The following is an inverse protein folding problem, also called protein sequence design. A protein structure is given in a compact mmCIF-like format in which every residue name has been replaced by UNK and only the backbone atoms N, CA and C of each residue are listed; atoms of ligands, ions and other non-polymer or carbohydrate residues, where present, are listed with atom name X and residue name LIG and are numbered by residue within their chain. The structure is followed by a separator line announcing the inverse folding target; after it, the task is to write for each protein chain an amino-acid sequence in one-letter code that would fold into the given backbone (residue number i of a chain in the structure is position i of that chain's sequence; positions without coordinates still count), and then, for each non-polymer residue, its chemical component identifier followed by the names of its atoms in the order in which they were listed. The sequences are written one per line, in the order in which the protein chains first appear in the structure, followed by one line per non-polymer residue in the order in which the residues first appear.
data_IF_184797768261
#
_entry.id   IF_184797768261
#
_cell.length_a   1.000
_cell.length_b   1.000
_cell.length_c   1.000
_cell.angle_alpha   90.00
_cell.angle_beta   90.00
_cell.angle_gamma   90.00
#
_symmetry.space_group_name_H-M   'P 1'
#
loop_
_entity.id
_entity.type
_entity.pdbx_description
1 polymer ?
#
# COMPACT_ATOMS: atom_id res chain seq x y z
N UNK A 1 51.58 15.52 26.86
CA UNK A 1 51.04 14.09 26.16
C UNK A 1 49.70 14.20 26.54
N UNK A 2 48.42 14.97 25.56
CA UNK A 2 47.15 14.93 25.78
C UNK A 2 46.82 13.71 25.30
N UNK A 3 45.89 12.88 26.37
CA UNK A 3 44.72 11.74 26.05
C UNK A 3 43.85 12.36 24.88
N UNK A 4 44.01 10.95 23.79
CA UNK A 4 43.16 10.90 22.64
C UNK A 4 41.89 11.32 23.18
N UNK A 5 40.95 11.84 22.56
CA UNK A 5 39.38 12.09 22.93
C UNK A 5 38.33 11.59 21.41
N UNK A 6 39.64 10.38 20.88
CA UNK A 6 39.11 9.87 19.74
C UNK A 6 38.00 8.62 19.84
N UNK A 7 38.51 7.79 21.08
CA UNK A 7 37.16 7.12 21.43
C UNK A 7 35.76 6.89 21.60
N UNK A 8 35.34 8.12 22.64
CA UNK A 8 33.62 8.13 23.16
C UNK A 8 33.02 8.72 21.66
N UNK A 9 33.37 9.22 20.80
CA UNK A 9 32.51 9.55 19.92
C UNK A 9 32.25 8.36 18.51
N UNK A 10 32.75 7.67 18.32
CA UNK A 10 32.55 6.68 17.85
C UNK A 10 31.86 5.23 18.48
N UNK A 11 31.86 5.43 19.78
CA UNK A 11 31.42 3.69 20.60
C UNK A 11 29.57 5.36 20.69
N UNK A 12 29.70 5.95 20.68
CA UNK A 12 28.11 6.84 20.60
C UNK A 12 27.33 7.39 19.17
N UNK A 13 28.36 7.14 17.91
CA UNK A 13 27.39 6.72 16.85
C UNK A 13 27.21 5.62 16.53
N UNK A 14 27.83 4.41 16.84
CA UNK A 14 27.55 3.68 16.68
C UNK A 14 26.74 2.79 17.20
N UNK A 15 25.96 3.12 18.84
CA UNK A 15 25.18 2.78 19.58
C UNK A 15 23.82 3.54 19.25
N UNK A 16 23.97 4.98 18.47
CA UNK A 16 22.31 5.54 18.14
C UNK A 16 22.15 4.85 16.94
N UNK A 17 23.41 4.33 16.03
CA UNK A 17 23.30 3.66 14.56
C UNK A 17 22.41 2.37 15.22
N UNK A 18 22.83 1.47 15.95
CA UNK A 18 22.61 0.00 16.03
C UNK A 18 21.39 -0.17 16.75
N UNK A 19 20.61 1.00 17.79
CA UNK A 19 19.42 0.96 18.50
C UNK A 19 18.56 1.78 16.96
N UNK A 20 18.97 2.88 16.30
CA UNK A 20 18.13 2.78 14.98
C UNK A 20 17.63 1.33 14.05
N UNK A 21 18.33 0.70 13.94
CA UNK A 21 18.96 -0.32 13.03
C UNK A 21 18.02 -1.81 14.10
N UNK A 22 18.31 -1.62 15.39
CA UNK A 22 17.33 -3.03 15.91
C UNK A 22 15.79 -1.88 16.16
N UNK A 23 15.43 -1.41 15.85
CA UNK A 23 14.31 -0.64 16.06
C UNK A 23 13.41 -0.56 14.58
N UNK A 24 14.34 -0.50 13.88
CA UNK A 24 13.91 -0.65 12.31
C UNK A 24 13.43 -2.46 12.33
N UNK A 25 14.12 -2.94 12.58
CA UNK A 25 14.00 -4.50 12.50
C UNK A 25 12.93 -4.94 13.63
N UNK A 26 13.20 -4.31 14.60
CA UNK A 26 12.16 -4.75 15.50
C UNK A 26 10.39 -4.76 14.97
N UNK A 27 10.24 -3.06 13.94
CA UNK A 27 9.05 -2.65 13.49
C UNK A 27 8.62 -3.50 12.70
N UNK A 28 9.90 -4.36 11.32
CA UNK A 28 9.10 -4.83 10.40
C UNK A 28 8.77 -6.08 10.67
N UNK A 29 9.51 -6.72 11.92
CA UNK A 29 8.99 -8.15 12.43
C UNK A 29 7.98 -8.03 12.92
N UNK A 30 7.52 -7.33 14.10
CA UNK A 30 6.59 -7.15 14.97
C UNK A 30 5.66 -6.75 13.93
N UNK A 31 5.38 -6.33 12.77
CA UNK A 31 4.01 -4.99 12.20
C UNK A 31 3.34 -6.52 11.47
N UNK A 32 2.00 -6.16 11.43
CA UNK A 32 1.50 -7.07 11.19
C UNK A 32 -0.22 -6.24 9.56
N UNK A 33 -0.71 -7.36 8.96
CA UNK A 33 -1.40 -7.16 8.22
C UNK A 33 -2.32 -7.17 8.60
N UNK A 34 -3.46 -5.62 8.61
CA UNK A 34 -5.02 -5.87 9.51
C UNK A 34 -6.11 -5.18 7.92
N UNK A 35 -6.97 -5.80 8.15
CA UNK A 35 -8.08 -5.21 7.47
C UNK A 35 -8.80 -4.28 8.62
N UNK A 36 -9.01 -3.09 7.92
CA UNK A 36 -9.59 -1.97 8.39
C UNK A 36 -11.04 -1.87 7.96
N UNK A 37 -12.25 -1.04 8.81
CA UNK A 37 -13.42 -0.57 9.05
C UNK A 37 -13.58 0.53 8.05
N UNK A 38 -12.46 1.45 8.98
CA UNK A 38 -12.46 2.83 8.33
C UNK A 38 -10.88 3.26 8.73
N UNK A 39 -10.39 4.36 8.13
CA UNK A 39 -9.30 5.37 8.46
C UNK A 39 -9.72 6.91 8.13
N UNK A 40 -8.29 7.23 8.81
CA UNK A 40 -8.47 8.90 9.03
C UNK A 40 -8.31 9.03 7.82
N UNK A 41 -8.84 9.61 6.84
CA UNK A 41 -9.00 9.93 5.07
C UNK A 41 -8.19 11.36 5.15
N UNK A 42 -8.12 12.25 6.09
CA UNK A 42 -7.00 13.28 6.17
C UNK A 42 -5.73 13.20 5.99
N UNK A 43 -5.40 11.81 6.61
CA UNK A 43 -3.90 11.55 6.40
C UNK A 43 -3.74 10.98 5.49
N UNK A 44 -4.64 11.19 4.16
CA UNK A 44 -4.04 10.60 2.45
C UNK A 44 -4.01 11.63 1.57
N UNK A 45 -2.86 11.58 1.39
CA UNK A 45 -2.10 12.74 1.08
C UNK A 45 -2.42 12.26 -0.42
N UNK A 46 -3.10 11.32 -1.20
CA UNK A 46 -3.49 11.12 -2.29
C UNK A 46 -5.07 11.59 -2.55
N UNK A 47 -5.78 10.79 -1.90
CA UNK A 47 -7.26 10.87 -2.26
C UNK A 47 -7.86 11.04 -1.04
N UNK A 48 -7.52 12.77 -0.38
CA UNK A 48 -8.25 12.71 0.82
C UNK A 48 -10.38 12.85 1.13
N UNK A 49 -10.25 13.18 -0.69
CA UNK A 49 -12.15 13.50 -1.23
C UNK A 49 -12.82 12.13 -0.78
N UNK A 50 -12.25 10.80 -1.07
CA UNK A 50 -12.58 9.46 -0.54
C UNK A 50 -12.97 9.49 0.41
N UNK A 51 -13.84 9.02 1.11
CA UNK A 51 -14.44 8.83 2.15
C UNK A 51 -14.43 7.13 2.86
N UNK A 52 -14.72 6.92 4.01
CA UNK A 52 -14.67 5.65 4.45
C UNK A 52 -16.07 4.75 3.49
N UNK A 53 -17.27 5.28 3.51
CA UNK A 53 -17.95 4.38 2.73
C UNK A 53 -17.91 4.17 1.21
N UNK A 54 -17.10 5.54 0.51
CA UNK A 54 -16.34 4.68 -0.84
C UNK A 54 -15.37 4.05 -0.79
N UNK A 55 -14.64 3.67 0.27
CA UNK A 55 -13.57 2.97 0.48
C UNK A 55 -13.48 1.22 1.16
N UNK A 56 -14.71 1.26 1.46
CA UNK A 56 -15.72 -0.38 1.89
C UNK A 56 -16.53 -0.69 1.62
N UNK A 57 -17.43 0.42 0.66
CA UNK A 57 -18.56 -0.28 -0.50
C UNK A 57 -17.69 -1.06 -1.35
N UNK A 58 -19.07 -1.72 -1.99
CA UNK A 58 -19.08 -2.70 -2.99
C UNK A 58 -17.43 -3.64 -2.63
N UNK A 59 -17.38 -4.05 -1.66
CA UNK A 59 -16.06 -4.80 -1.67
C UNK A 59 -15.07 -4.15 -1.76
N UNK A 60 -14.69 -3.18 -1.89
CA UNK A 60 -13.36 -2.78 -1.54
C UNK A 60 -12.98 -2.97 -0.13
N UNK A 61 -11.75 -2.44 0.10
CA UNK A 61 -11.12 -2.98 1.44
C UNK A 61 -10.43 -2.02 1.77
N UNK A 62 -9.76 -1.54 2.94
CA UNK A 62 -8.58 -0.79 3.53
C UNK A 62 -7.80 -1.81 4.47
N UNK A 63 -6.82 -1.87 4.00
CA UNK A 63 -5.82 -2.58 4.74
C UNK A 63 -4.64 -1.73 5.61
N UNK A 64 -4.81 -2.12 6.67
CA UNK A 64 -3.21 -1.01 7.35
C UNK A 64 -1.89 -2.17 7.67
N UNK A 65 -0.96 -1.63 8.35
CA UNK A 65 -0.24 -1.79 8.99
C UNK A 65 -0.28 -1.70 10.30
N UNK A 66 -0.41 -2.70 11.28
CA UNK A 66 -0.23 -2.21 12.61
C UNK A 66 0.83 -2.67 13.49
N UNK A 67 1.42 -1.53 14.27
CA UNK A 67 2.39 -2.55 15.33
C UNK A 67 2.30 -1.59 16.66
N UNK A 68 2.33 -1.88 17.58
CA UNK A 68 1.99 -1.97 18.73
C UNK A 68 0.87 -0.79 19.46
N UNK A 69 -0.45 -1.43 18.02
CA UNK A 69 -1.40 -1.19 18.77
C UNK A 69 -1.74 0.04 17.88
N UNK A 70 -1.15 0.39 17.21
CA UNK A 70 -1.29 1.80 16.16
C UNK A 70 -1.17 0.97 14.39
N UNK A 71 -1.67 2.59 13.59
CA UNK A 71 -1.47 1.89 12.61
C UNK A 71 -0.70 2.96 11.80
N UNK A 72 0.37 2.17 11.19
CA UNK A 72 1.46 3.12 10.46
C UNK A 72 1.59 3.49 8.86
N UNK A 73 0.70 2.39 8.20
CA UNK A 73 0.84 2.23 6.90
C UNK A 73 -1.13 1.94 6.65
N UNK A 74 -1.25 2.89 5.49
CA UNK A 74 -2.32 1.99 4.75
C UNK A 74 -2.73 2.01 3.55
N UNK A 75 -3.12 1.12 2.86
CA UNK A 75 -3.60 1.06 1.63
C UNK A 75 -5.26 0.77 1.36
N UNK A 76 -5.35 1.36 0.31
CA UNK A 76 -6.98 1.11 -0.10
C UNK A 76 -6.87 0.20 -1.87
N UNK A 77 -7.90 -0.67 -1.08
CA UNK A 77 -8.10 -1.44 -2.42
C UNK A 77 -9.44 -1.38 -3.36
N UNK A 78 -9.63 -1.51 -4.66
CA UNK A 78 -10.73 -2.15 -5.30
C UNK A 78 -10.27 -3.39 -5.95
N UNK A 79 -11.64 -4.30 -5.89
CA UNK A 79 -11.55 -5.37 -7.00
C UNK A 79 -12.09 -4.94 -8.40
N UNK A 80 -11.15 -5.44 -9.28
CA UNK A 80 -11.85 -5.24 -10.79
C UNK A 80 -11.83 -6.02 -11.74
N UNK A 81 -12.34 -6.28 -12.83
CA UNK A 81 -12.12 -7.21 -14.22
C UNK A 81 -11.30 -6.25 -15.11
N UNK A 82 -11.66 -5.34 -15.45
CA UNK A 82 -10.53 -4.67 -16.28
C UNK A 82 -9.82 -3.69 -15.40
N UNK A 83 -9.18 -2.72 -16.16
CA UNK A 83 -7.69 -2.07 -15.26
C UNK A 83 -8.77 -0.89 -15.61
N UNK A 84 -8.57 0.54 -14.59
CA UNK A 84 -9.43 1.44 -14.28
C UNK A 84 -8.10 2.59 -14.62
N UNK A 85 -9.08 3.64 -15.28
CA UNK A 85 -8.10 4.90 -15.96
C UNK A 85 -8.38 6.17 -15.17
N UNK A 86 -9.91 5.73 -14.12
CA UNK A 86 -9.68 7.76 -13.11
C UNK A 86 -10.55 6.46 -11.77
N UNK A 87 -10.70 7.55 -11.15
CA UNK A 87 -11.07 7.17 -9.94
C UNK A 87 -13.03 6.33 -10.14
N UNK A 88 -13.36 7.38 -11.59
CA UNK A 88 -14.93 7.01 -11.60
C UNK A 88 -15.60 5.94 -12.17
N UNK A 89 -14.54 5.69 -13.10
CA UNK A 89 -14.23 4.37 -13.70
C UNK A 89 -13.47 2.99 -12.46
N UNK A 90 -12.81 3.49 -11.80
CA UNK A 90 -12.83 2.23 -10.57
C UNK A 90 -14.12 2.03 -9.96
N UNK A 91 -14.47 3.37 -9.65
CA UNK A 91 -15.96 3.00 -8.50
C UNK A 91 -17.25 2.19 -9.57
N UNK A 92 -17.16 2.30 -10.59
CA UNK A 92 -17.82 2.00 -11.80
C UNK A 92 -17.67 0.33 -11.38
N UNK A 93 -16.67 -0.11 -12.30
CA UNK A 93 -15.60 -1.74 -12.27
C UNK A 93 -15.82 -2.07 -11.77
N UNK A 94 -15.02 -1.90 -10.25
CA UNK A 94 -15.65 -2.31 -8.61
C UNK A 94 -16.72 -2.94 -8.23
N UNK A 95 -17.84 -1.46 -8.47
CA UNK A 95 -19.43 -2.02 -8.13
C UNK A 95 -19.42 -3.23 -9.33
N UNK A 96 -19.72 -3.17 -10.43
CA UNK A 96 -19.84 -3.88 -11.33
C UNK A 96 -19.18 -5.19 -11.64
N UNK A 97 -18.33 -5.76 -11.15
CA UNK A 97 -17.06 -6.68 -10.43
C UNK A 97 -17.96 -7.40 -9.74
N UNK A 98 -18.19 -6.46 -8.29
CA UNK A 98 -19.17 -7.09 -7.13
C UNK A 98 -20.58 -7.69 -7.31
N UNK A 99 -21.46 -6.84 -7.80
CA UNK A 99 -22.45 -7.24 -8.42
C UNK A 99 -22.70 -8.70 -9.05
N UNK A 100 -22.02 -8.31 -10.11
CA UNK A 100 -21.80 -9.61 -11.26
C UNK A 100 -21.36 -10.97 -10.20
N UNK A 101 -20.62 -10.84 -9.11
CA UNK A 101 -20.37 -11.79 -7.70
C UNK A 101 -21.46 -11.96 -7.28
N UNK A 102 -22.18 -11.28 -6.63
CA UNK A 102 -23.17 -11.60 -5.60
C UNK A 102 -24.33 -12.10 -6.14
N UNK A 103 -24.43 -12.21 -8.23
CA UNK A 103 -25.22 -12.90 -8.50
C UNK A 103 -25.17 -14.34 -9.35
N UNK A 104 -23.65 -14.39 -9.31
CA UNK A 104 -23.38 -15.79 -10.05
C UNK A 104 -22.65 -16.49 -9.18
N UNK A 105 -22.46 -16.13 -8.09
CA UNK A 105 -21.96 -17.21 -7.32
C UNK A 105 -20.46 -17.12 -7.16
N UNK A 106 -19.90 -16.26 -8.37
CA UNK A 106 -18.61 -16.33 -8.95
C UNK A 106 -17.98 -15.51 -7.98
N UNK A 107 -16.50 -15.62 -7.63
CA UNK A 107 -15.38 -14.74 -7.08
C UNK A 107 -15.20 -13.32 -7.62
N UNK A 108 -15.58 -12.15 -6.93
CA UNK A 108 -15.11 -10.18 -7.68
C UNK A 108 -14.09 -10.66 -8.62
N UNK A 109 -13.63 -9.15 -8.67
CA UNK A 109 -12.62 -8.86 -10.05
C UNK A 109 -11.27 -9.61 -9.14
N UNK A 110 -11.09 -9.94 -10.22
CA UNK A 110 -9.87 -10.79 -10.58
C UNK A 110 -8.33 -9.75 -10.54
N UNK A 111 -8.97 -8.78 -10.59
CA UNK A 111 -7.50 -7.82 -10.31
C UNK A 111 -7.43 -6.81 -9.51
N UNK A 112 -6.56 -7.00 -8.56
CA UNK A 112 -6.53 -6.13 -6.80
C UNK A 112 -6.08 -4.72 -7.82
N UNK A 113 -6.55 -3.57 -7.22
CA UNK A 113 -6.33 -2.09 -7.87
C UNK A 113 -6.14 -1.33 -6.52
N UNK A 114 -5.08 -1.11 -5.96
CA UNK A 114 -4.66 -0.45 -5.02
C UNK A 114 -4.21 0.98 -5.69
N UNK A 115 -5.73 2.27 -5.34
CA UNK A 115 -5.97 3.51 -5.49
C UNK A 115 -5.01 4.09 -4.65
N UNK A 116 -5.05 3.98 -3.51
CA UNK A 116 -4.09 5.05 -2.58
C UNK A 116 -2.98 4.33 -1.81
N UNK A 117 -2.22 4.85 -0.77
CA UNK A 117 -1.20 4.20 -0.17
C UNK A 117 -0.37 5.39 0.51
N UNK A 118 -0.52 5.25 1.85
CA UNK A 118 0.74 6.49 2.50
C UNK A 118 0.96 5.59 3.83
N UNK A 119 2.10 6.53 4.44
CA UNK A 119 2.62 5.50 5.72
C UNK A 119 3.41 7.27 6.66
N UNK A 120 2.48 6.46 8.08
CA UNK A 120 3.03 7.71 8.96
C UNK A 120 4.66 7.51 9.10
N UNK A 121 5.11 5.87 9.21
CA UNK A 121 6.43 5.45 9.44
C UNK A 121 7.47 5.38 8.54
N UNK A 122 8.53 5.66 7.95
CA UNK A 122 9.82 5.45 7.35
C UNK A 122 9.84 4.06 7.22
N UNK A 123 9.42 3.76 6.11
CA UNK A 123 9.50 2.21 5.22
C UNK A 123 8.13 1.45 5.69
N UNK A 124 6.84 2.17 6.08
CA UNK A 124 5.43 1.84 6.31
C UNK A 124 4.97 1.23 4.81
N UNK A 125 5.08 2.10 3.71
CA UNK A 125 4.82 2.41 2.39
C UNK A 125 4.93 1.23 1.25
N UNK A 126 6.95 0.79 1.95
CA UNK A 126 7.32 -0.07 1.66
C UNK A 126 6.95 -1.65 2.11
N UNK A 127 6.78 -1.87 3.17
CA UNK A 127 6.27 -2.77 4.52
C UNK A 127 4.73 -2.89 3.58
N UNK A 128 3.56 -2.28 3.70
CA UNK A 128 2.46 -2.63 3.38
C UNK A 128 2.77 -3.18 2.08
N UNK A 129 3.38 -2.65 0.49
CA UNK A 129 3.12 -3.55 -0.18
C UNK A 129 3.48 -4.42 -0.36
N UNK A 130 5.03 -5.15 0.49
CA UNK A 130 5.21 -6.17 0.50
C UNK A 130 4.27 -7.23 1.08
N UNK A 131 3.91 -6.95 2.50
CA UNK A 131 2.53 -7.50 2.82
C UNK A 131 1.08 -8.09 1.96
N UNK A 132 0.62 -6.98 1.83
CA UNK A 132 -0.86 -6.99 0.43
C UNK A 132 -0.08 -7.85 -0.44
N UNK A 133 1.17 -7.57 -1.33
CA UNK A 133 1.49 -8.43 -2.16
C UNK A 133 1.69 -9.71 -1.60
N UNK A 134 1.95 -10.70 -0.77
CA UNK A 134 2.11 -11.78 -0.17
C UNK A 134 0.46 -12.47 0.09
N UNK A 135 -0.63 -11.74 0.61
CA UNK A 135 -1.66 -11.66 0.43
C UNK A 135 -2.19 -12.25 -0.78
N UNK A 136 -2.17 -11.31 -1.75
CA UNK A 136 -2.86 -11.52 -2.82
C UNK A 136 -2.10 -12.91 -3.69
N UNK A 137 -0.90 -13.22 -3.92
CA UNK A 137 -0.26 -14.48 -3.82
C UNK A 137 -0.81 -15.40 -3.31
N UNK A 138 -1.80 -15.22 -2.11
CA UNK A 138 -1.86 -16.25 -1.27
C UNK A 138 -3.88 -16.63 -2.35
N UNK A 139 -3.99 -15.67 -2.63
CA UNK A 139 -5.47 -15.79 -3.49
C UNK A 139 -5.76 -16.29 -4.76
N UNK A 140 -6.52 -17.65 -4.33
CA UNK A 140 -6.89 -18.51 -5.63
C UNK A 140 -7.86 -17.89 -6.72
N UNK A 141 -7.95 -16.30 -6.73
CA UNK A 141 -8.97 -16.09 -7.43
C UNK A 141 -8.30 -14.16 -8.06
N UNK A 142 -7.63 -14.03 -7.13
CA UNK A 142 -6.61 -12.66 -7.67
C UNK A 142 -5.29 -13.05 -8.77
N UNK A 143 -5.07 -12.58 -9.71
CA UNK A 143 -4.02 -12.78 -10.69
C UNK A 143 -3.17 -11.72 -11.15
N UNK A 144 -3.59 -10.35 -10.60
CA UNK A 144 -2.98 -9.09 -10.66
C UNK A 144 -2.92 -8.57 -9.35
N UNK A 145 -2.14 -7.91 -9.47
CA UNK A 145 -1.65 -6.57 -8.92
C UNK A 145 -1.49 -5.33 -9.18
N UNK A 146 -2.50 -4.25 -9.48
CA UNK A 146 -2.65 -3.10 -10.58
C UNK A 146 -2.61 -1.72 -9.25
N UNK A 147 -2.11 -0.15 -9.36
CA UNK A 147 -2.49 0.83 -9.38
C UNK A 147 -3.28 1.75 -9.77
N UNK A 148 -3.58 2.82 -9.25
CA UNK A 148 -4.64 3.82 -10.22
C UNK A 148 -3.49 4.83 -9.14
N UNK A 149 -3.02 5.68 -9.67
CA UNK A 149 -1.71 6.12 -8.94
C UNK A 149 -1.85 7.93 -9.63
N UNK A 150 -1.87 8.59 -9.01
CA UNK A 150 -1.55 10.00 -9.61
C UNK A 150 -0.72 10.08 -10.36
N UNK A 151 -0.69 11.05 -11.63
CA UNK A 151 0.32 11.13 -12.90
C UNK A 151 1.70 12.36 -12.13
N UNK A 152 2.12 11.93 -10.98
CA UNK A 152 3.65 12.48 -10.77
C UNK A 152 4.58 11.84 -10.52
N UNK A 153 5.77 12.53 -9.87
CA UNK A 153 6.85 11.40 -10.35
C UNK A 153 7.47 10.96 -8.77
N UNK A 154 7.00 11.54 -8.10
CA UNK A 154 6.57 10.90 -6.54
C UNK A 154 5.85 9.80 -6.42
N UNK A 155 5.12 9.64 -7.05
CA UNK A 155 4.31 7.86 -7.57
C UNK A 155 4.71 7.40 -8.02
N UNK A 156 5.62 7.93 -9.18
CA UNK A 156 6.16 6.96 -10.47
C UNK A 156 7.66 6.04 -9.35
N UNK A 157 8.29 7.31 -9.04
CA UNK A 157 9.65 6.75 -7.95
C UNK A 157 9.04 5.78 -6.96
N UNK A 158 7.58 5.63 -5.91
CA UNK A 158 7.83 5.16 -5.36
C UNK A 158 7.17 3.81 -5.97
N UNK A 159 6.30 3.53 -7.06
CA UNK A 159 5.86 2.24 -7.79
C UNK A 159 7.06 1.72 -8.32
N UNK A 160 8.03 1.99 -8.99
CA UNK A 160 9.05 1.14 -9.34
C UNK A 160 10.80 1.08 -8.16
N UNK A 161 10.60 1.74 -7.62
CA UNK A 161 11.25 1.21 -6.31
C UNK A 161 11.20 0.28 -5.36
N UNK A 162 9.56 -0.37 -5.57
CA UNK A 162 9.06 -1.58 -4.71
C UNK A 162 8.90 -2.49 -6.12
N UNK A 163 9.80 -2.79 -7.50
CA UNK A 163 9.28 -3.21 -8.26
C UNK A 163 8.20 -3.62 -9.11
N UNK A 164 7.20 -2.62 -8.84
CA UNK A 164 6.06 -2.29 -10.06
C UNK A 164 6.62 -1.52 -11.76
N UNK A 165 6.27 -2.27 -12.69
CA UNK A 165 6.25 -1.61 -14.14
C UNK A 165 5.17 -0.71 -14.09
N UNK A 166 5.21 0.37 -15.06
CA UNK A 166 4.30 1.13 -15.73
C UNK A 166 3.66 0.49 -16.69
N UNK A 167 2.37 0.35 -16.68
CA UNK A 167 1.79 -0.62 -18.11
C UNK A 167 0.89 0.98 -18.62
N UNK A 168 0.42 1.66 -18.10
CA UNK A 168 -0.37 2.44 -18.99
C UNK A 168 -0.47 4.17 -17.84
N UNK A 169 -0.54 5.05 -18.76
CA UNK A 169 -0.72 6.73 -18.70
C UNK A 169 -2.47 6.90 -19.17
N UNK A 170 -2.80 7.80 -18.70
CA UNK A 170 -4.28 8.16 -18.61
C UNK A 170 -4.08 9.97 -18.38
N UNK A 171 -5.19 10.35 -18.37
CA UNK A 171 -5.22 11.69 -18.53
C UNK A 171 -4.27 12.19 -17.25
N UNK A 172 -4.86 12.44 -16.16
CA UNK A 172 -5.02 12.52 -14.81
C UNK A 172 -4.16 11.30 -13.95
N UNK A 173 -4.03 10.39 -14.33
CA UNK A 173 -3.82 8.63 -13.74
C UNK A 173 -2.54 8.34 -14.58
N UNK A 174 -2.06 7.55 -13.62
CA UNK A 174 -1.48 5.92 -14.53
C UNK A 174 -1.16 5.14 -13.53
N UNK A 175 -0.92 3.58 -14.50
CA UNK A 175 -0.90 2.70 -13.80
C UNK A 175 0.23 1.93 -13.55
N UNK A 176 0.60 1.33 -12.86
CA UNK A 176 1.82 0.17 -12.78
C UNK A 176 1.16 -1.00 -12.21
N UNK A 177 1.95 -2.19 -12.36
CA UNK A 177 1.54 -3.50 -12.72
C UNK A 177 2.75 -4.21 -11.43
N UNK A 178 2.57 -4.61 -10.38
CA UNK A 178 3.07 -6.23 -9.26
C UNK A 178 3.66 -7.40 -10.47
N UNK A 179 4.22 -7.33 -10.36
CA UNK A 179 4.81 -9.04 -11.27
C UNK A 179 4.27 -10.18 -10.09
N UNK A 180 3.32 -10.72 -9.88
CA UNK A 180 2.78 -11.76 -9.28
C UNK A 180 3.16 -13.35 -9.61
N UNK A 181 4.36 -13.29 -9.33
CA UNK A 181 4.77 -14.70 -9.59
C UNK A 181 4.74 -15.84 -8.84
#
# INVERSE_FOLDING_TARGET
IAPSLVGSEMCIRDRVLSKNIDNFFGWVKGAKLVELNECNTDEDPVRPELDNKFRTGYGRKIFGVEYQGEIHAVMCFAYTNEIPKSVEELEKLSTDAFLQTAMRDQSGGQIAVAYTVWSKKKGGGKLIVKEVFKNIKKSNHLNRLVTLSPLTEMATNFHERNGAKLIQINETTQNFEYKVM
#
